data_IF_228329627693
#
_entry.id   IF_228329627693
#
_cell.length_a   1.000
_cell.length_b   1.000
_cell.length_c   1.000
_cell.angle_alpha   90.00
_cell.angle_beta   90.00
_cell.angle_gamma   90.00
#
_symmetry.space_group_name_H-M   'P 1'
#
loop_
_entity.id
_entity.type
_entity.pdbx_description
1 polymer ?
#
# COMPACT_ATOMS: atom_id res chain seq x y z
N UNK A 1 5.49 18.44 -1.29
CA UNK A 1 4.08 17.67 -2.34
C UNK A 1 4.58 16.46 -2.25
N UNK A 2 3.56 15.36 -2.39
CA UNK A 2 3.55 14.06 -2.66
C UNK A 2 3.62 13.34 -3.84
N UNK A 3 4.93 13.39 -4.45
CA UNK A 3 5.21 13.12 -5.55
C UNK A 3 4.90 11.36 -5.79
N UNK A 4 3.94 11.16 -6.88
CA UNK A 4 3.60 10.30 -6.90
C UNK A 4 4.08 9.53 -8.09
N UNK A 5 4.65 8.52 -8.43
CA UNK A 5 5.69 7.69 -9.19
C UNK A 5 4.65 6.69 -9.93
N UNK A 6 4.77 6.45 -11.20
CA UNK A 6 4.05 5.33 -11.68
C UNK A 6 5.10 3.97 -11.96
N UNK A 7 3.87 3.04 -11.88
CA UNK A 7 4.40 1.56 -11.43
C UNK A 7 5.66 1.15 -12.50
N UNK A 8 5.36 1.61 -13.49
CA UNK A 8 6.05 0.95 -14.48
C UNK A 8 7.70 1.85 -14.68
N UNK A 9 7.37 3.29 -14.51
CA UNK A 9 8.42 3.72 -14.15
C UNK A 9 9.77 3.48 -13.25
N UNK A 10 8.88 3.19 -12.34
CA UNK A 10 9.31 2.52 -10.77
C UNK A 10 10.13 1.26 -10.55
N UNK A 11 11.58 1.66 -10.62
CA UNK A 11 12.37 0.12 -10.50
C UNK A 11 13.36 0.06 -9.22
N UNK A 12 12.64 1.16 -8.04
CA UNK A 12 13.10 1.26 -6.65
C UNK A 12 12.83 0.16 -5.90
N UNK A 13 12.75 0.62 -4.30
CA UNK A 13 12.75 -0.19 -3.34
C UNK A 13 10.86 0.11 -2.69
N UNK A 14 10.29 -1.06 -3.05
CA UNK A 14 8.92 -1.39 -2.77
C UNK A 14 8.36 -1.88 -1.21
N UNK A 15 7.96 -0.86 -0.31
CA UNK A 15 7.01 -0.96 0.38
C UNK A 15 5.72 -1.71 0.71
N UNK A 16 5.32 -2.20 0.56
CA UNK A 16 3.81 -3.17 0.31
C UNK A 16 3.31 -3.39 1.28
N UNK A 17 1.52 -2.33 1.11
CA UNK A 17 0.84 -2.73 2.63
C UNK A 17 -0.35 -3.35 1.96
N UNK A 18 -0.90 -3.61 2.89
CA UNK A 18 -2.01 -4.99 2.51
C UNK A 18 -3.74 -3.66 2.87
N UNK A 19 -4.80 -4.01 2.11
CA UNK A 19 -5.98 -3.07 2.32
C UNK A 19 -6.89 -4.24 3.63
N UNK A 20 -7.20 -3.84 4.33
CA UNK A 20 -7.83 -4.68 5.54
C UNK A 20 -9.39 -4.48 5.21
N UNK A 21 -9.48 -3.19 4.83
CA UNK A 21 -10.85 -3.30 4.31
C UNK A 21 -10.97 -2.30 2.62
N UNK A 22 -12.26 -2.21 2.23
CA UNK A 22 -12.60 -1.92 1.10
C UNK A 22 -12.19 -0.58 1.06
N UNK A 23 -11.14 0.49 0.53
CA UNK A 23 -11.32 1.96 0.62
C UNK A 23 -12.52 2.75 0.23
N UNK A 24 -13.30 3.17 1.17
CA UNK A 24 -14.13 4.02 0.36
C UNK A 24 -14.01 5.25 -0.40
N UNK A 25 -13.15 5.76 -0.49
CA UNK A 25 -12.87 6.69 -1.68
C UNK A 25 -11.50 7.12 -1.63
N UNK A 26 -10.69 7.86 -2.84
CA UNK A 26 -9.29 8.03 -3.09
C UNK A 26 -8.84 9.01 -1.97
N UNK A 27 -9.10 9.25 -0.93
CA UNK A 27 -8.41 9.81 0.48
C UNK A 27 -8.77 8.58 1.69
N UNK A 28 -8.99 7.31 1.04
CA UNK A 28 -8.64 6.25 2.05
C UNK A 28 -7.17 5.67 2.43
N UNK A 29 -6.37 6.34 1.27
CA UNK A 29 -4.74 5.44 1.72
C UNK A 29 -3.67 6.48 1.60
N UNK A 30 -3.00 6.75 3.08
CA UNK A 30 -1.83 7.39 2.55
C UNK A 30 -1.36 8.16 1.01
N UNK A 31 -1.13 9.08 0.85
CA UNK A 31 -0.92 10.04 -0.44
C UNK A 31 0.84 9.53 -0.57
N UNK A 32 1.29 9.51 -1.54
CA UNK A 32 2.58 8.93 -2.16
C UNK A 32 2.71 7.59 -2.23
N UNK A 33 1.78 7.01 -2.67
CA UNK A 33 1.79 5.62 -2.90
C UNK A 33 1.86 5.61 -4.66
N UNK A 34 2.47 4.37 -5.35
CA UNK A 34 2.92 4.51 -6.35
C UNK A 34 2.07 3.97 -7.61
N UNK A 35 0.91 5.00 -8.34
CA UNK A 35 0.26 5.00 -9.27
C UNK A 35 0.33 3.01 -9.84
N UNK A 36 -0.82 2.54 -9.77
CA UNK A 36 -1.07 1.53 -10.65
C UNK A 36 -0.10 0.45 -9.61
N UNK A 37 0.04 0.46 -8.68
CA UNK A 37 0.01 -0.64 -7.79
C UNK A 37 -0.73 -1.25 -6.85
N UNK A 38 -1.73 -0.77 -7.18
CA UNK A 38 -3.11 -1.46 -6.69
C UNK A 38 -3.33 -2.62 -7.44
N UNK A 39 -3.12 -3.86 -7.00
CA UNK A 39 -3.05 -4.93 -6.93
C UNK A 39 -4.07 -6.07 -6.66
N UNK A 40 -5.31 -6.52 -7.28
CA UNK A 40 -6.62 -7.23 -7.00
C UNK A 40 -5.55 -8.45 -6.49
N UNK A 41 -4.77 -8.95 -6.80
CA UNK A 41 -4.21 -10.32 -6.65
C UNK A 41 -4.42 -10.88 -5.31
N UNK A 42 -4.68 -10.25 -4.34
CA UNK A 42 -5.08 -10.56 -3.03
C UNK A 42 -6.24 -11.48 -2.52
N UNK A 43 -6.20 -12.64 -3.38
CA UNK A 43 -7.30 -13.87 -2.59
C UNK A 43 -6.77 -14.24 -1.63
N UNK A 44 -5.61 -14.14 -1.00
CA UNK A 44 -4.70 -14.18 0.33
C UNK A 44 -5.06 -13.69 1.84
N UNK A 45 -5.96 -13.67 2.73
CA UNK A 45 -6.16 -12.71 3.92
C UNK A 45 -4.77 -12.66 4.39
N UNK A 46 -4.41 -11.70 5.03
CA UNK A 46 -5.38 -10.61 5.53
C UNK A 46 -5.79 -9.15 4.91
N UNK A 47 -5.59 -9.39 3.29
CA UNK A 47 -5.45 -8.15 2.42
C UNK A 47 -6.15 -8.47 0.98
N UNK A 48 -7.24 -8.67 1.27
CA UNK A 48 -8.71 -8.84 0.62
C UNK A 48 -9.20 -8.11 -0.09
N UNK A 49 -8.43 -6.81 -0.18
CA UNK A 49 -9.29 -5.51 -0.79
C UNK A 49 -7.85 -5.14 -1.36
N UNK A 50 -6.97 -5.89 -2.10
CA UNK A 50 -5.49 -5.12 -2.69
C UNK A 50 -4.52 -4.71 -1.81
N UNK A 51 -3.29 -4.77 -2.87
CA UNK A 51 -1.99 -4.18 -2.02
C UNK A 51 -1.56 -2.84 -2.70
N UNK A 52 -1.23 -2.12 -1.72
CA UNK A 52 -0.47 -0.85 -2.38
C UNK A 52 0.78 -0.85 -1.49
N UNK A 53 1.20 -0.37 -2.86
CA UNK A 53 2.66 0.01 -2.78
C UNK A 53 3.41 1.88 -2.65
N UNK A 54 4.88 1.48 -1.75
CA UNK A 54 5.01 2.78 -1.82
C UNK A 54 6.55 2.69 -2.06
N UNK A 55 7.23 4.20 -2.37
CA UNK A 55 8.99 3.97 -2.38
C UNK A 55 9.78 4.65 -1.41
N UNK A 56 8.87 4.67 0.00
CA UNK A 56 9.02 4.94 1.46
C UNK A 56 8.67 4.21 2.82
N UNK A 57 8.93 3.52 3.37
CA UNK A 57 8.08 2.87 4.41
C UNK A 57 7.26 4.06 4.88
N UNK A 58 5.74 3.83 5.65
CA UNK A 58 4.95 4.14 6.19
C UNK A 58 5.03 3.86 7.75
N UNK A 59 5.04 5.44 8.33
CA UNK A 59 5.18 5.10 9.69
C UNK A 59 4.23 4.45 10.49
N UNK A 60 4.30 3.57 11.46
CA UNK A 60 3.24 3.01 12.04
C UNK A 60 2.03 3.66 12.28
N UNK A 61 2.41 5.02 12.76
CA UNK A 61 0.52 6.02 13.26
C UNK A 61 -0.04 5.99 11.54
N UNK A 62 0.65 5.87 10.32
CA UNK A 62 -0.33 6.24 8.83
C UNK A 62 -0.66 4.86 8.91
N UNK A 63 0.24 3.36 9.09
CA UNK A 63 -0.72 1.97 8.95
C UNK A 63 -1.77 1.48 9.93
N UNK A 64 -1.59 2.32 10.93
CA UNK A 64 -2.42 2.14 11.69
C UNK A 64 -3.63 3.44 11.68
N UNK A 65 -3.59 4.45 10.94
CA UNK A 65 -4.64 5.05 10.92
C UNK A 65 -5.35 5.04 9.72
N UNK A 66 -4.94 4.52 8.39
CA UNK A 66 -5.21 3.73 7.24
C UNK A 66 -5.93 2.54 7.45
N UNK A 67 -5.92 1.65 8.24
CA UNK A 67 -6.20 0.11 8.78
C UNK A 67 -5.21 -0.07 7.57
N UNK A 68 -3.81 -0.21 7.70
CA UNK A 68 -3.16 -1.17 6.63
C UNK A 68 -2.19 -2.64 7.40
N UNK A 69 -1.96 -2.67 6.71
CA UNK A 69 -0.91 -4.60 7.15
C UNK A 69 0.38 -3.99 6.45
N UNK A 70 1.60 -4.48 7.28
CA UNK A 70 2.46 -4.24 6.64
C UNK A 70 2.97 -5.27 6.19
N UNK A 71 3.19 -5.84 4.75
CA UNK A 71 3.43 -7.18 4.12
C UNK A 71 4.75 -7.11 4.29
N UNK A 72 5.72 -6.36 4.44
CA UNK A 72 7.29 -6.50 4.29
C UNK A 72 7.72 -7.45 5.75
N UNK A 73 6.64 -7.10 6.76
CA UNK A 73 7.11 -7.78 8.13
C UNK A 73 6.63 -8.79 8.00
N UNK A 74 5.77 -9.59 7.31
CA UNK A 74 5.47 -11.20 7.22
C UNK A 74 6.92 -12.23 6.79
N UNK A 75 8.13 -11.95 6.91
CA UNK A 75 9.09 -12.92 6.67
C UNK A 75 9.15 -13.41 8.16
N UNK A 76 8.37 -14.50 7.99
CA UNK A 76 8.67 -15.89 9.55
C UNK A 76 8.55 -17.23 8.51
#
# INVERSE_FOLDING_TARGET
>A
MAQYIFDEEYDGERFKYGLQYRPFDLGTVPKGHIIGSLREDANEEPHRFGIIEYPFELTERQVASFQLIDLNKESI
#
